data_IF_670286622522
#
_entry.id   IF_670286622522
#
_cell.length_a   1.000
_cell.length_b   1.000
_cell.length_c   1.000
_cell.angle_alpha   90.00
_cell.angle_beta   90.00
_cell.angle_gamma   90.00
#
_symmetry.space_group_name_H-M   'P 1'
#
loop_
_entity.id
_entity.type
_entity.pdbx_description
1 polymer ?
#
# COMPACT_ATOMS: atom_id res chain seq x y z
N UNK A 1 13.24 0.75 4.36
CA UNK A 1 13.20 -0.60 5.31
C UNK A 1 12.11 -0.87 5.88
N UNK A 2 11.27 -1.62 6.29
CA UNK A 2 10.31 -1.83 6.67
C UNK A 2 9.73 -2.57 8.12
N UNK A 3 9.49 -1.42 9.38
CA UNK A 3 9.35 -1.51 10.62
C UNK A 3 8.32 -2.49 10.96
N UNK A 4 8.33 -3.11 11.83
CA UNK A 4 6.83 -4.06 12.47
C UNK A 4 6.32 -3.45 12.92
N UNK A 5 6.58 -2.41 13.41
CA UNK A 5 5.03 -1.05 13.89
C UNK A 5 3.97 -0.70 13.09
N UNK A 6 4.85 -0.75 11.98
CA UNK A 6 3.92 -0.05 10.43
C UNK A 6 2.54 -1.14 10.51
N UNK A 7 1.56 -0.02 10.45
CA UNK A 7 0.59 -0.82 9.51
C UNK A 7 0.72 -1.54 8.50
N UNK A 8 0.12 -2.99 8.31
CA UNK A 8 0.36 -3.44 6.85
C UNK A 8 -1.15 -4.19 6.64
N UNK A 9 -1.12 -4.27 5.58
CA UNK A 9 -2.01 -4.93 4.60
C UNK A 9 -1.74 -5.90 3.81
N UNK A 10 -2.11 -7.24 3.87
CA UNK A 10 -2.08 -7.91 2.81
C UNK A 10 -3.50 -8.34 2.03
N UNK A 11 -2.66 -8.31 0.45
CA UNK A 11 -3.66 -8.64 -0.72
C UNK A 11 -3.79 -9.72 -0.72
N UNK A 12 -3.20 -10.62 -0.15
CA UNK A 12 -2.53 -12.39 -0.95
C UNK A 12 -4.21 -12.88 -0.92
N UNK A 13 -4.36 -13.33 -2.20
CA UNK A 13 -5.45 -13.46 -2.59
C UNK A 13 -6.31 -13.13 -3.38
N UNK A 14 -6.45 -11.87 -3.53
CA UNK A 14 -7.32 -10.59 -3.77
C UNK A 14 -7.05 -10.49 -5.48
N UNK A 15 -8.63 -10.13 -5.85
CA UNK A 15 -8.78 -10.06 -7.03
C UNK A 15 -7.85 -8.59 -7.15
N UNK A 16 -7.82 -8.18 -8.55
CA UNK A 16 -7.36 -6.78 -8.44
C UNK A 16 -8.19 -5.34 -7.85
N UNK A 17 -9.37 -5.24 -8.42
CA UNK A 17 -10.61 -4.66 -8.24
C UNK A 17 -10.64 -4.41 -6.71
N UNK A 18 -11.15 -5.61 -5.43
CA UNK A 18 -10.91 -5.89 -4.63
C UNK A 18 -9.87 -5.66 -3.38
N UNK A 19 -8.40 -5.48 -4.21
CA UNK A 19 -7.49 -5.42 -3.74
C UNK A 19 -7.18 -3.55 -3.70
N UNK A 20 -7.77 -3.00 -4.80
CA UNK A 20 -7.93 -1.41 -4.64
C UNK A 20 -8.85 -1.10 -3.95
N UNK A 21 -10.06 -1.57 -3.80
CA UNK A 21 -10.80 -1.12 -2.59
C UNK A 21 -10.33 -1.71 -1.10
N UNK A 22 -9.82 -2.56 -0.29
CA UNK A 22 -9.15 -2.82 0.75
C UNK A 22 -7.95 -1.53 0.65
N UNK A 23 -7.33 -1.26 -0.39
CA UNK A 23 -6.29 -0.16 -0.12
C UNK A 23 -6.74 1.05 0.13
N UNK A 24 -7.75 1.42 -0.41
CA UNK A 24 -8.35 2.62 -0.02
C UNK A 24 -9.11 2.93 1.06
N UNK A 25 -9.23 2.01 1.64
CA UNK A 25 -10.50 1.72 3.13
C UNK A 25 -8.94 2.00 4.02
N UNK A 26 -7.98 1.18 3.93
CA UNK A 26 -7.08 1.24 4.43
C UNK A 26 -6.04 2.15 5.25
N UNK A 27 -5.76 3.10 3.58
CA UNK A 27 -5.56 4.43 3.72
C UNK A 27 -6.63 5.11 4.30
N UNK A 28 -7.61 5.40 3.94
CA UNK A 28 -8.48 5.89 4.76
C UNK A 28 -8.38 6.18 6.59
N UNK A 29 -8.39 4.83 6.73
CA UNK A 29 -8.63 4.46 8.36
C UNK A 29 -7.12 5.54 9.12
N UNK A 30 -5.93 4.72 8.31
CA UNK A 30 -4.41 5.12 8.99
C UNK A 30 -4.45 6.49 8.81
N UNK A 31 -4.90 7.25 7.52
CA UNK A 31 -5.00 8.72 7.81
C UNK A 31 -5.62 9.36 9.19
N UNK A 32 -6.69 8.09 9.26
CA UNK A 32 -7.44 8.92 10.46
C UNK A 32 -6.80 9.05 12.03
N UNK A 33 -5.94 7.82 11.92
CA UNK A 33 -5.61 7.23 12.95
C UNK A 33 -4.00 8.40 12.64
N UNK A 34 -3.64 9.02 12.33
CA UNK A 34 -2.67 9.78 11.35
C UNK A 34 -1.20 9.31 11.89
N UNK A 35 -1.22 7.88 11.41
CA UNK A 35 -0.72 6.82 11.00
C UNK A 35 0.39 7.45 9.58
N UNK A 36 1.76 7.56 9.80
CA UNK A 36 2.76 8.23 8.75
C UNK A 36 2.62 7.37 7.68
N UNK A 37 2.90 6.02 8.20
CA UNK A 37 4.10 5.41 7.58
C UNK A 37 2.83 3.67 7.38
N UNK A 38 2.77 3.22 5.75
CA UNK A 38 1.88 1.98 6.07
C UNK A 38 2.44 1.02 5.20
N UNK A 39 2.36 0.01 4.79
CA UNK A 39 2.86 -1.40 3.98
C UNK A 39 1.98 -1.89 3.55
N UNK A 40 2.14 -1.97 2.71
CA UNK A 40 1.21 -2.61 1.28
C UNK A 40 1.80 -4.21 0.81
N UNK A 41 1.64 -5.37 1.33
CA UNK A 41 1.87 -6.30 0.76
C UNK A 41 1.05 -6.96 -0.80
N UNK A 42 1.60 -6.85 -1.62
CA UNK A 42 0.81 -7.10 -2.93
C UNK A 42 1.48 -8.49 -3.63
N UNK A 43 2.72 -8.39 -3.32
CA UNK A 43 3.30 -10.12 -3.86
C UNK A 43 3.90 -9.64 -4.87
N UNK A 44 4.88 -10.94 -5.04
CA UNK A 44 5.91 -10.33 -6.37
C UNK A 44 5.15 -10.91 -7.63
N UNK A 45 4.93 -12.08 -7.90
CA UNK A 45 3.60 -12.45 -8.46
C UNK A 45 4.01 -12.11 -10.67
N UNK A 46 3.55 -11.61 -10.99
CA UNK A 46 3.07 -10.97 -12.65
C UNK A 46 3.02 -9.74 -12.51
N UNK A 47 2.79 -9.00 -11.17
CA UNK A 47 2.91 -7.40 -11.09
C UNK A 47 1.42 -6.69 -11.28
N UNK A 48 0.34 -7.44 -11.39
CA UNK A 48 -0.73 -6.99 -11.93
C UNK A 48 -1.23 -6.23 -10.76
N UNK A 49 -1.60 -6.95 -9.37
CA UNK A 49 -1.77 -6.10 -8.11
C UNK A 49 -1.17 -5.20 -7.95
N UNK A 50 0.79 -5.71 -8.25
CA UNK A 50 1.38 -4.05 -7.55
C UNK A 50 1.28 -3.26 -8.82
N UNK A 51 1.11 -2.91 -10.14
CA UNK A 51 0.99 -2.26 -11.08
C UNK A 51 -0.82 -2.00 -11.12
N UNK A 52 -1.78 -2.01 -10.23
CA UNK A 52 -2.98 -1.49 -9.91
C UNK A 52 -3.10 -0.84 -8.42
N UNK A 53 -2.02 -1.18 -7.41
CA UNK A 53 -2.08 -0.45 -6.13
C UNK A 53 -1.31 0.76 -6.65
N UNK A 54 -0.22 0.92 -7.39
CA UNK A 54 0.60 1.95 -7.45
C UNK A 54 -0.40 2.78 -8.68
N UNK A 55 -0.99 2.62 -9.75
CA UNK A 55 -2.15 3.19 -10.37
C UNK A 55 -2.83 4.48 -9.34
N UNK A 56 -3.63 3.42 -8.29
CA UNK A 56 -4.89 4.27 -7.42
C UNK A 56 -3.43 4.88 -6.73
N UNK A 57 -2.69 4.78 -6.04
CA UNK A 57 -1.68 5.38 -5.28
C UNK A 57 -0.97 6.91 -5.62
N UNK A 58 -0.74 6.57 -6.99
CA UNK A 58 -0.24 8.07 -7.80
C UNK A 58 -1.66 9.12 -7.85
N UNK A 59 -2.56 8.70 -7.84
CA UNK A 59 -3.99 9.41 -7.94
C UNK A 59 -4.54 9.66 -6.63
N UNK A 60 -4.13 9.29 -5.60
CA UNK A 60 -4.59 9.21 -3.99
C UNK A 60 -3.91 10.73 -3.32
N UNK A 61 -5.08 11.58 -2.91
CA UNK A 61 -4.42 12.98 -2.40
C UNK A 61 -3.81 12.75 -1.32
N UNK A 62 -4.04 11.73 -0.21
CA UNK A 62 -3.33 11.48 1.27
C UNK A 62 -2.27 10.71 0.74
N UNK A 63 -1.99 10.31 -0.30
CA UNK A 63 -0.42 9.76 -0.37
C UNK A 63 0.47 10.84 -0.64
N UNK A 64 1.72 10.83 -0.01
CA UNK A 64 2.22 11.83 -0.48
C UNK A 64 3.73 11.37 -0.87
N UNK A 65 4.19 9.91 -0.99
CA UNK A 65 4.87 9.26 -1.76
C UNK A 65 4.96 7.97 -1.25
N UNK A 66 5.32 7.06 -2.64
CA UNK A 66 5.35 5.08 -2.19
C UNK A 66 6.63 4.52 -2.96
N UNK A 67 7.27 3.61 -2.43
CA UNK A 67 8.39 2.83 -2.93
C UNK A 67 7.84 1.33 -2.91
N UNK A 68 8.26 0.45 -3.97
CA UNK A 68 8.55 -0.87 -3.46
C UNK A 68 9.95 -0.37 -2.78
N UNK A 69 9.69 -1.81 -1.38
CA UNK A 69 10.67 -2.36 -0.67
C UNK A 69 11.60 -2.24 -1.66
N UNK A 70 13.12 -2.22 -1.21
CA UNK A 70 14.40 -2.80 -1.55
C UNK A 70 14.79 -4.82 -1.31
N UNK A 71 14.48 -4.43 -0.21
CA UNK A 71 14.27 -6.04 0.54
C UNK A 71 13.43 -7.11 0.10
N UNK A 72 12.13 -6.33 0.02
CA UNK A 72 11.07 -7.26 -0.01
C UNK A 72 10.21 -6.68 -1.16
N UNK A 73 10.45 -6.91 -1.93
CA UNK A 73 9.83 -6.48 -3.43
C UNK A 73 8.58 -6.77 -3.61
N UNK A 74 7.56 -7.46 -2.83
CA UNK A 74 6.35 -7.75 -2.69
C UNK A 74 5.74 -7.11 -1.96
N UNK A 75 6.49 -5.82 -1.24
CA UNK A 75 5.90 -4.67 -0.48
C UNK A 75 5.88 -3.32 -1.07
N UNK A 76 4.99 -2.53 -0.88
CA UNK A 76 5.14 -1.33 -1.49
C UNK A 76 4.92 -0.61 -0.03
N UNK A 77 5.79 0.38 0.64
CA UNK A 77 6.00 1.38 1.44
C UNK A 77 5.31 2.57 1.17
N UNK A 78 4.06 3.25 1.93
CA UNK A 78 3.49 4.52 1.87
C UNK A 78 3.78 5.47 3.00
N UNK A 79 4.17 6.77 2.36
CA UNK A 79 3.88 7.78 3.43
C UNK A 79 3.01 8.98 3.43
N UNK A 80 1.89 8.50 4.33
CA UNK A 80 0.77 9.82 4.24
C UNK A 80 1.19 11.01 4.15
N UNK A 81 0.44 11.90 3.47
CA UNK A 81 0.59 13.33 3.43
C UNK A 81 -0.43 14.11 4.79
N UNK A 82 0.34 13.78 6.27
CA UNK A 82 -0.23 14.10 7.24
C UNK A 82 0.39 15.55 7.72
#
# INVERSE_FOLDING_TARGET
MILSSYPTIDLHGCDRDYAVYLVKDFINDNYKLQKHTIVIIHGIGNGILKNAVHKYLKNNHLVKEFHVDVINTGCTVVDLDL
#
